data_IF_096064663101
#
_entry.id   IF_096064663101
#
_cell.length_a   1.000
_cell.length_b   1.000
_cell.length_c   1.000
_cell.angle_alpha   90.00
_cell.angle_beta   90.00
_cell.angle_gamma   90.00
#
_symmetry.space_group_name_H-M   'P 1'
#
loop_
_entity.id
_entity.type
_entity.pdbx_description
1 polymer ?
#
# COMPACT_ATOMS: atom_id res chain seq x y z
N UNK A 1 -10.19 -13.80 1.11
CA UNK A 1 -9.38 -13.56 -0.43
C UNK A 1 -8.37 -14.30 -0.59
N UNK A 2 -8.37 -14.66 -1.94
CA UNK A 2 -7.16 -16.00 -2.72
C UNK A 2 -5.96 -14.97 -3.12
N UNK A 3 -5.11 -15.66 -3.71
CA UNK A 3 -3.69 -14.91 -3.57
C UNK A 3 -4.02 -14.12 -4.45
N UNK A 4 -4.42 -14.37 -5.68
CA UNK A 4 -4.39 -13.92 -7.18
C UNK A 4 -4.81 -12.09 -6.90
N UNK A 5 -6.05 -12.29 -6.08
CA UNK A 5 -7.03 -11.31 -5.96
C UNK A 5 -6.00 -10.12 -4.79
N UNK A 6 -5.18 -10.68 -3.91
CA UNK A 6 -4.43 -10.18 -2.93
C UNK A 6 -3.30 -9.23 -3.97
N UNK A 7 -2.53 -10.00 -5.04
CA UNK A 7 -1.63 -9.75 -5.76
C UNK A 7 -1.73 -8.45 -6.51
N UNK A 8 -3.16 -8.65 -7.03
CA UNK A 8 -3.53 -7.39 -7.92
C UNK A 8 -4.18 -6.24 -7.34
N UNK A 9 -4.20 -6.23 -5.91
CA UNK A 9 -4.51 -5.19 -5.13
C UNK A 9 -3.06 -4.89 -4.76
N UNK A 10 -1.87 -5.24 -4.48
CA UNK A 10 -0.59 -4.52 -3.79
C UNK A 10 0.39 -4.51 -5.52
N UNK A 11 -0.35 -4.64 -6.43
CA UNK A 11 0.56 -4.36 -7.75
C UNK A 11 1.05 -2.79 -8.10
N UNK A 12 -0.11 -1.89 -7.95
CA UNK A 12 0.16 -0.82 -8.13
C UNK A 12 0.82 -0.28 -7.27
N UNK A 13 1.80 0.50 -7.59
CA UNK A 13 3.54 0.98 -6.62
C UNK A 13 2.69 2.24 -5.64
N UNK A 14 1.53 3.00 -6.35
CA UNK A 14 0.14 4.03 -5.16
C UNK A 14 0.32 3.07 -4.37
N UNK A 15 -0.72 2.31 -4.38
CA UNK A 15 -1.11 1.26 -3.18
C UNK A 15 -0.42 0.91 -2.16
N UNK A 16 1.10 0.32 -2.72
CA UNK A 16 2.28 0.29 -1.63
C UNK A 16 2.47 0.88 -1.02
N UNK A 17 2.38 2.15 -1.75
CA UNK A 17 3.33 3.73 -0.84
C UNK A 17 2.64 3.64 0.09
N UNK A 18 1.08 3.62 -0.43
CA UNK A 18 -0.10 4.49 0.59
C UNK A 18 -0.10 3.28 1.89
N UNK A 19 0.52 1.81 1.63
CA UNK A 19 -0.10 0.63 2.81
C UNK A 19 1.43 0.95 3.61
N UNK A 20 2.91 1.44 2.96
CA UNK A 20 3.56 2.01 4.26
C UNK A 20 3.98 3.26 4.53
N UNK A 21 3.20 3.78 4.00
CA UNK A 21 3.09 5.18 4.88
C UNK A 21 1.95 5.14 6.30
N UNK A 22 1.13 4.47 5.74
CA UNK A 22 -0.03 3.99 7.10
C UNK A 22 0.90 3.00 7.71
N UNK A 23 1.74 2.37 7.35
CA UNK A 23 2.63 1.76 8.41
C UNK A 23 1.62 0.48 9.03
N UNK A 24 2.42 0.74 10.62
CA UNK A 24 1.38 -0.19 12.07
C UNK A 24 0.65 0.75 12.75
N UNK A 25 0.18 1.98 12.47
CA UNK A 25 -0.65 2.99 12.92
C UNK A 25 -1.74 3.40 12.29
N UNK A 26 -2.05 4.64 12.32
CA UNK A 26 -3.50 4.75 11.94
C UNK A 26 -2.89 6.01 10.91
N UNK A 27 -3.74 6.89 9.95
CA UNK A 27 -3.22 8.18 9.18
C UNK A 27 -4.74 8.40 8.37
N UNK A 28 -4.92 9.47 8.69
CA UNK A 28 -6.39 10.66 8.12
C UNK A 28 -5.76 10.82 6.19
N UNK A 29 -6.76 10.97 5.43
CA UNK A 29 -6.33 10.74 4.52
C UNK A 29 -5.10 12.30 4.19
N UNK A 30 -5.52 13.12 4.67
CA UNK A 30 -4.61 14.53 4.89
C UNK A 30 -2.92 14.25 4.99
N UNK A 31 -2.93 13.25 6.29
CA UNK A 31 -1.58 12.85 6.86
C UNK A 31 -1.50 11.94 5.27
N UNK A 32 -1.98 11.31 5.16
CA UNK A 32 -1.46 10.31 3.70
C UNK A 32 -0.92 11.12 2.67
N UNK A 33 -1.70 12.74 2.25
CA UNK A 33 -1.75 13.28 0.97
C UNK A 33 0.06 13.92 1.37
N UNK A 34 -0.09 14.08 2.68
CA UNK A 34 1.07 15.05 3.26
C UNK A 34 2.66 14.28 3.23
N UNK A 35 2.31 12.95 3.68
CA UNK A 35 3.11 11.93 3.79
C UNK A 35 3.90 11.61 2.35
N UNK A 36 2.89 11.23 1.14
CA UNK A 36 3.06 11.09 0.01
C UNK A 36 2.99 11.78 -0.96
N UNK A 37 2.60 12.99 -0.42
CA UNK A 37 2.68 13.49 -1.73
C UNK A 37 2.00 13.98 -3.47
N UNK A 38 0.53 12.98 -3.01
CA UNK A 38 -0.08 12.35 -4.13
C UNK A 38 -1.09 13.02 -4.12
N UNK A 39 -1.83 13.29 -5.47
CA UNK A 39 -3.13 14.11 -5.32
C UNK A 39 -4.12 13.33 -4.66
N UNK A 40 -4.84 14.27 -4.00
CA UNK A 40 -6.10 13.55 -3.05
C UNK A 40 -7.08 12.87 -4.00
N UNK A 41 -7.27 13.31 -4.88
CA UNK A 41 -8.60 12.28 -5.81
C UNK A 41 -7.92 10.63 -6.02
N UNK A 42 -6.16 10.95 -6.14
CA UNK A 42 -5.56 9.63 -6.21
C UNK A 42 -5.84 9.10 -4.86
N UNK A 43 -5.12 8.93 -4.15
CA UNK A 43 -5.06 8.93 -2.53
C UNK A 43 -6.46 8.25 -2.01
N UNK A 44 -7.73 9.03 -2.43
CA UNK A 44 -9.20 8.87 -2.19
C UNK A 44 -9.23 7.55 -2.90
N UNK A 45 -8.98 7.20 -4.28
CA UNK A 45 -9.41 6.46 -5.27
C UNK A 45 -8.80 5.23 -4.52
N UNK A 46 -7.61 5.01 -4.42
CA UNK A 46 -6.64 3.57 -3.78
C UNK A 46 -7.14 3.52 -2.86
N UNK A 47 -7.02 4.40 -1.31
CA UNK A 47 -7.56 4.21 -0.19
C UNK A 47 -9.06 3.15 -0.53
N UNK A 48 -9.96 3.84 -1.29
CA UNK A 48 -11.35 3.26 -1.36
C UNK A 48 -11.28 1.38 -1.98
N UNK A 49 -9.88 1.46 -3.08
CA UNK A 49 -9.85 0.19 -3.65
C UNK A 49 -9.24 -1.00 -2.95
N UNK A 50 -8.20 -0.30 -1.64
CA UNK A 50 -7.15 -0.84 -0.62
C UNK A 50 -8.74 -1.60 0.58
N UNK A 51 -9.44 -0.60 0.25
CA UNK A 51 -10.88 -0.82 1.59
C UNK A 51 -11.36 -2.53 0.78
N UNK A 52 -11.77 -2.25 -0.26
CA UNK A 52 -12.74 -3.08 -0.86
C UNK A 52 -12.00 -4.30 -1.13
N UNK A 53 -10.69 -4.24 -1.12
CA UNK A 53 -9.70 -5.86 -0.74
C UNK A 53 -9.77 -6.00 0.33
N UNK A 54 -10.30 -5.07 1.51
CA UNK A 54 -9.50 -5.82 2.56
C UNK A 54 -8.51 -5.67 3.32
N UNK A 55 -7.76 -4.80 2.21
CA UNK A 55 -6.12 -4.55 2.82
C UNK A 55 -6.34 -3.15 4.18
N UNK A 56 -6.98 -2.19 4.32
CA UNK A 56 -7.62 -1.56 4.77
C UNK A 56 -8.77 -1.03 5.90
N UNK A 57 -9.09 -0.98 6.62
CA UNK A 57 -10.33 -0.52 7.22
C UNK A 57 -9.52 0.77 7.82
N UNK A 58 -11.31 1.88 7.98
CA UNK A 58 -10.96 2.81 8.03
C UNK A 58 -12.43 3.06 9.44
N UNK A 59 -11.92 4.41 10.06
CA UNK A 59 -13.20 4.48 10.96
C UNK A 59 -12.99 5.96 11.08
N UNK A 60 -14.47 6.49 11.77
CA UNK A 60 -14.55 7.67 12.04
C UNK A 60 -14.01 8.24 13.04
N UNK A 61 -12.91 9.16 13.10
CA UNK A 61 -12.48 10.12 14.11
C UNK A 61 -12.83 11.76 14.32
N UNK A 62 -14.57 12.19 15.07
CA UNK A 62 -14.62 13.20 14.72
C UNK A 62 -15.07 13.30 13.15
N UNK A 63 -14.28 14.44 12.64
CA UNK A 63 -14.54 14.91 11.33
C UNK A 63 -13.62 14.33 10.36
N UNK A 64 -12.65 13.16 11.14
CA UNK A 64 -11.41 12.74 9.89
C UNK A 64 -11.79 11.30 10.12
N UNK A 65 -11.34 10.50 8.70
CA UNK A 65 -11.45 9.50 8.42
C UNK A 65 -10.04 8.93 8.78
N UNK A 66 -9.85 8.26 9.35
CA UNK A 66 -8.90 7.37 9.96
C UNK A 66 -8.29 6.32 9.46
N UNK A 67 -7.07 5.61 8.76
CA UNK A 67 -7.67 4.62 7.94
C UNK A 67 -5.92 3.85 8.54
N UNK A 68 -6.20 2.19 8.76
CA UNK A 68 -5.45 1.33 8.83
C UNK A 68 -5.14 0.10 8.35
N UNK A 69 -4.03 -0.67 8.28
CA UNK A 69 -4.17 -1.93 7.46
C UNK A 69 -4.32 -2.73 8.88
N UNK A 70 -5.50 -3.65 7.82
CA UNK A 70 -6.25 -4.64 8.29
C UNK A 70 -5.25 -5.85 9.29
N UNK A 71 -3.87 -6.40 8.17
CA UNK A 71 -3.36 -7.22 9.10
C UNK A 71 -1.71 -6.81 8.86
N UNK A 72 -1.46 -7.23 10.15
CA UNK A 72 0.14 -6.68 10.20
C UNK A 72 1.02 -7.13 9.35
N UNK A 73 0.83 -8.86 8.96
CA UNK A 73 1.51 -9.20 7.72
C UNK A 73 1.79 -8.97 6.44
N UNK A 74 0.64 -8.26 6.39
CA UNK A 74 0.84 -7.30 4.89
C UNK A 74 2.19 -6.63 4.70
N UNK A 75 2.23 -5.53 5.85
CA UNK A 75 3.86 -5.05 6.09
C UNK A 75 4.35 -5.70 5.70
N UNK A 76 4.75 -7.18 6.63
CA UNK A 76 5.68 -7.95 6.02
C UNK A 76 6.29 -8.47 5.06
N UNK A 77 4.97 -8.52 4.60
CA UNK A 77 5.16 -9.29 3.04
C UNK A 77 6.03 -8.53 2.21
N UNK A 78 4.68 -6.91 1.82
CA UNK A 78 5.43 -5.61 1.15
C UNK A 78 6.83 -5.84 1.57
N UNK A 79 7.43 -5.56 2.74
CA UNK A 79 8.91 -5.54 3.49
C UNK A 79 9.65 -6.97 2.93
N UNK A 80 9.01 -7.68 2.69
CA UNK A 80 9.93 -9.01 2.35
C UNK A 80 10.38 -8.82 0.76
N UNK A 81 9.53 -8.44 0.47
CA UNK A 81 9.21 -8.12 -1.85
C UNK A 81 10.39 -7.19 -1.80
N UNK A 82 10.17 -6.08 -1.03
CA UNK A 82 11.19 -5.04 -1.02
C UNK A 82 12.61 -5.40 -0.92
N UNK A 83 13.01 -5.88 0.34
CA UNK A 83 14.37 -6.48 0.35
C UNK A 83 14.73 -7.75 -0.69
N UNK A 84 14.22 -8.78 -0.83
CA UNK A 84 14.43 -9.70 -1.98
C UNK A 84 14.73 -9.07 -3.39
N UNK A 85 13.70 -7.68 -3.74
CA UNK A 85 14.54 -7.30 -4.92
C UNK A 85 15.28 -6.64 -5.01
N UNK A 86 16.02 -6.04 -3.51
CA UNK A 86 16.68 -5.57 -3.40
C UNK A 86 18.40 -6.50 -3.45
N UNK A 87 18.25 -7.70 -3.10
CA UNK A 87 19.01 -8.00 -3.03
C UNK A 87 19.63 -9.38 -4.56
N UNK A 88 18.57 -8.95 -5.36
CA UNK A 88 19.02 -10.04 -6.79
C UNK A 88 19.68 -9.02 -7.25
N UNK A 89 20.79 -9.41 -7.99
CA UNK A 89 21.49 -8.72 -8.69
C UNK A 89 21.07 -8.63 -10.30
N UNK A 90 20.72 -7.40 -10.92
CA UNK A 90 20.29 -7.75 -12.23
C UNK A 90 22.00 -7.73 -12.84
N UNK A 91 21.88 -9.42 -13.54
CA UNK A 91 23.28 -10.19 -13.90
C UNK A 91 22.98 -9.71 -15.56
N UNK A 92 22.06 -9.22 -16.14
CA UNK A 92 22.24 -9.23 -17.68
C UNK A 92 21.66 -8.03 -17.88
N UNK A 93 22.63 -7.12 -17.80
CA UNK A 93 22.45 -5.80 -18.11
C UNK A 93 21.47 -5.56 -19.96
N UNK A 94 20.29 -4.59 -19.52
CA UNK A 94 19.35 -4.59 -21.07
C UNK A 94 18.43 -5.50 -20.99
N UNK A 95 18.32 -6.74 -20.22
CA UNK A 95 17.47 -7.19 -20.43
C UNK A 95 16.53 -7.02 -19.60
N UNK A 96 14.95 -7.29 -19.60
CA UNK A 96 14.29 -6.98 -18.66
C UNK A 96 12.91 -8.44 -18.66
N UNK A 97 12.78 -9.21 -17.62
CA UNK A 97 11.30 -9.68 -17.41
C UNK A 97 10.50 -9.35 -17.63
N UNK A 98 9.80 -9.71 -18.80
CA UNK A 98 8.52 -8.66 -19.19
C UNK A 98 7.90 -9.55 -18.55
#
# INVERSE_FOLDING_TARGET
MDEEKFLKCVVDKHRRQILECIGTGEMSVNEIINHTKLEQTLVSFHLKALKNCGLVKNRRDGQKIMYKISHPGILNCLNYIKKQSLNITDLTPGKECE
#
